data_IF_301837982379
#
_entry.id   IF_301837982379
#
_cell.length_a   1.000
_cell.length_b   1.000
_cell.length_c   1.000
_cell.angle_alpha   90.00
_cell.angle_beta   90.00
_cell.angle_gamma   90.00
#
_symmetry.space_group_name_H-M   'P 1'
#
loop_
_entity.id
_entity.type
_entity.pdbx_description
1 polymer ?
#
# COMPACT_ATOMS: atom_id res chain seq x y z
N UNK A 1 35.32 -14.38 -17.69
CA UNK A 1 33.86 -14.91 -17.32
C UNK A 1 33.81 -14.11 -16.00
N UNK A 2 32.56 -13.15 -16.03
CA UNK A 2 31.93 -13.27 -14.74
C UNK A 2 30.74 -13.68 -14.14
N UNK A 3 31.18 -14.34 -13.24
CA UNK A 3 30.14 -15.38 -12.20
C UNK A 3 29.12 -14.91 -11.86
N UNK A 4 27.53 -14.93 -12.16
CA UNK A 4 26.64 -14.12 -12.14
C UNK A 4 25.94 -14.75 -10.39
N UNK A 5 26.28 -13.86 -9.53
CA UNK A 5 26.34 -14.51 -8.24
C UNK A 5 24.84 -13.85 -7.86
N UNK A 6 23.94 -15.61 -7.83
CA UNK A 6 22.37 -15.78 -7.77
C UNK A 6 22.77 -15.87 -5.99
N UNK A 7 21.91 -14.22 -5.83
CA UNK A 7 21.89 -13.65 -4.62
C UNK A 7 20.53 -14.60 -3.95
N UNK A 8 20.19 -15.54 -3.25
CA UNK A 8 19.12 -16.36 -2.69
C UNK A 8 18.11 -14.86 -2.45
N UNK A 9 17.36 -14.76 -3.20
CA UNK A 9 15.82 -14.18 -2.53
C UNK A 9 15.25 -15.05 -1.63
N UNK A 10 14.38 -14.60 -0.51
CA UNK A 10 13.68 -15.03 0.61
C UNK A 10 12.61 -13.94 0.58
N UNK A 11 11.17 -14.91 0.40
CA UNK A 11 9.83 -14.31 0.12
C UNK A 11 8.81 -14.88 1.28
N UNK A 12 8.29 -14.41 1.46
CA UNK A 12 7.44 -14.41 2.81
C UNK A 12 5.88 -13.60 2.85
N UNK A 13 5.07 -14.54 2.95
CA UNK A 13 3.78 -13.67 2.83
C UNK A 13 2.95 -13.09 4.37
N UNK A 14 3.60 -13.11 5.24
CA UNK A 14 3.92 -12.14 6.26
C UNK A 14 3.94 -10.70 6.01
N UNK A 15 3.28 -10.01 6.47
CA UNK A 15 3.06 -8.28 6.28
C UNK A 15 3.28 -7.65 7.51
N UNK A 16 4.84 -7.23 7.77
CA UNK A 16 5.34 -6.75 9.15
C UNK A 16 4.11 -5.61 9.54
N UNK A 17 3.48 -4.86 8.08
CA UNK A 17 2.83 -3.70 8.38
C UNK A 17 1.63 -3.99 8.79
N UNK A 18 1.11 -5.25 8.49
CA UNK A 18 -0.27 -5.86 8.43
C UNK A 18 -1.49 -5.47 10.00
N UNK A 19 -0.68 -5.29 10.71
CA UNK A 19 -1.52 -4.01 12.26
C UNK A 19 -1.57 -3.19 11.87
N UNK A 20 -1.47 -2.13 11.36
CA UNK A 20 -0.91 -0.89 10.77
C UNK A 20 -2.07 -0.90 9.54
N UNK A 21 -1.85 -1.73 8.33
CA UNK A 21 -2.16 -1.62 7.64
C UNK A 21 -3.88 -1.69 7.86
N UNK A 22 -4.36 -2.81 9.05
CA UNK A 22 -5.97 -3.21 8.66
C UNK A 22 -6.40 -1.90 9.60
N UNK A 23 -5.81 -1.32 10.47
CA UNK A 23 -6.60 -0.30 11.39
C UNK A 23 -7.15 0.52 10.93
N UNK A 24 -5.59 1.37 9.86
CA UNK A 24 -6.01 2.74 8.87
C UNK A 24 -7.13 2.03 8.07
N UNK A 25 -7.43 1.03 7.47
CA UNK A 25 -8.51 0.79 6.59
C UNK A 25 -9.41 0.70 7.41
N UNK A 26 -9.91 -0.05 8.43
CA UNK A 26 -11.03 0.12 9.38
C UNK A 26 -11.61 1.84 9.81
N UNK A 27 -10.50 2.73 9.63
CA UNK A 27 -10.67 3.71 9.89
C UNK A 27 -11.04 4.30 8.75
N UNK A 28 -10.64 4.61 7.47
CA UNK A 28 -11.64 5.24 6.79
C UNK A 28 -12.57 4.05 5.71
N UNK A 29 -12.33 2.89 5.94
CA UNK A 29 -13.60 1.99 5.38
C UNK A 29 -14.99 2.29 6.36
N UNK A 30 -14.97 2.00 7.49
CA UNK A 30 -15.79 1.62 8.51
C UNK A 30 -16.31 2.81 9.43
N UNK A 31 -15.27 3.87 9.36
CA UNK A 31 -15.17 4.99 10.17
C UNK A 31 -14.40 4.68 11.77
N UNK A 32 -13.46 3.47 11.88
CA UNK A 32 -13.31 2.87 12.90
C UNK A 32 -12.42 3.93 13.86
N UNK A 33 -12.06 4.14 15.30
CA UNK A 33 -11.68 4.74 16.53
C UNK A 33 -10.02 5.05 15.45
N UNK A 34 -9.73 6.49 15.68
CA UNK A 34 -8.13 6.97 15.58
C UNK A 34 -7.14 5.99 16.73
N UNK A 35 -7.68 6.45 17.75
CA UNK A 35 -6.93 5.51 18.43
C UNK A 35 -6.74 4.06 18.22
N UNK A 36 -7.11 3.42 17.21
CA UNK A 36 -6.64 1.60 16.64
C UNK A 36 -5.56 2.30 16.29
N UNK A 37 -5.80 3.05 15.15
CA UNK A 37 -4.63 3.43 14.39
C UNK A 37 -3.17 3.74 15.23
N UNK A 38 -2.98 5.11 16.03
CA UNK A 38 -2.35 5.15 17.23
C UNK A 38 -1.58 4.07 17.98
N UNK A 39 -2.15 3.25 18.58
CA UNK A 39 -2.29 2.08 19.22
C UNK A 39 -1.47 0.72 18.36
N UNK A 40 -1.57 0.45 16.84
CA UNK A 40 -1.14 -0.04 16.22
C UNK A 40 0.14 0.33 15.81
N UNK A 41 0.14 1.55 15.61
CA UNK A 41 1.85 2.31 15.30
C UNK A 41 2.42 2.17 16.16
N UNK A 42 2.13 2.38 17.67
CA UNK A 42 3.02 2.38 18.71
C UNK A 42 3.23 0.87 18.89
N UNK A 43 2.51 -0.18 18.86
CA UNK A 43 2.68 -1.54 18.92
C UNK A 43 4.34 -1.81 18.16
N UNK A 44 3.78 -1.58 16.32
CA UNK A 44 4.47 -1.82 15.22
C UNK A 44 6.25 -1.02 15.37
N UNK A 45 5.95 0.02 16.05
CA UNK A 45 7.37 1.17 16.11
C UNK A 45 8.43 0.42 17.89
N UNK A 46 7.47 -0.21 18.55
CA UNK A 46 7.86 -0.96 19.47
C UNK A 46 8.42 -2.11 19.20
N UNK A 47 7.73 -2.94 18.16
CA UNK A 47 8.54 -4.16 17.33
C UNK A 47 9.90 -3.72 16.72
N UNK A 48 9.52 -3.00 15.96
CA UNK A 48 11.19 -2.52 15.46
C UNK A 48 11.89 -2.14 16.26
N UNK A 49 11.77 -1.40 17.43
CA UNK A 49 13.12 -0.50 18.11
C UNK A 49 13.39 -1.66 18.51
N UNK A 50 12.66 -3.02 19.19
CA UNK A 50 13.54 -4.25 19.55
C UNK A 50 13.83 -4.87 18.91
N UNK A 51 14.59 -4.96 17.51
CA UNK A 51 14.43 -5.61 15.90
C UNK A 51 13.83 -7.23 15.70
N UNK A 52 12.59 -6.78 16.90
CA UNK A 52 11.64 -8.04 16.41
C UNK A 52 10.61 -8.00 15.07
N UNK A 53 10.68 -6.40 14.34
CA UNK A 53 10.07 -6.46 13.36
C UNK A 53 11.19 -5.01 12.03
N UNK A 54 10.88 -6.03 11.31
CA UNK A 54 11.97 -5.58 9.99
C UNK A 54 11.09 -5.02 8.41
N UNK A 55 11.44 -4.33 8.07
CA UNK A 55 10.66 -3.81 6.56
C UNK A 55 11.25 -5.28 5.48
N UNK A 56 10.39 -5.70 4.85
CA UNK A 56 10.85 -6.61 3.70
C UNK A 56 11.70 -4.99 2.46
N UNK A 57 12.44 -5.83 1.49
CA UNK A 57 13.08 -5.20 1.03
C UNK A 57 12.63 -4.50 -0.21
N UNK A 58 11.17 -5.42 -0.69
CA UNK A 58 10.48 -5.21 -1.76
C UNK A 58 9.16 -5.94 -1.31
N UNK A 59 7.85 -4.92 -1.13
CA UNK A 59 6.95 -5.34 -1.21
C UNK A 59 6.19 -6.04 -2.56
N UNK A 60 5.75 -6.87 -3.04
CA UNK A 60 5.35 -7.88 -4.24
C UNK A 60 3.70 -7.88 -3.62
N UNK A 61 2.86 -6.90 -4.22
CA UNK A 61 1.51 -6.81 -4.54
C UNK A 61 0.87 -7.62 -5.22
N UNK A 62 0.19 -8.65 -4.30
CA UNK A 62 -0.63 -9.64 -5.63
C UNK A 62 -2.16 -9.18 -5.27
N UNK A 63 -2.90 -9.71 -6.36
CA UNK A 63 -3.84 -9.48 -6.54
C UNK A 63 -5.06 -8.51 -5.76
N UNK A 64 -4.20 -7.21 -6.51
CA UNK A 64 -4.02 -5.63 -6.23
C UNK A 64 -5.55 -5.46 -6.70
N UNK A 65 -6.10 -6.41 -7.48
CA UNK A 65 -7.61 -6.05 -8.28
C UNK A 65 -8.80 -6.68 -7.52
N UNK A 66 -8.51 -7.36 -5.90
CA UNK A 66 -9.27 -8.19 -5.58
C UNK A 66 -9.36 -7.12 -4.01
N UNK A 67 -8.56 -6.07 -3.94
CA UNK A 67 -8.32 -5.67 -2.60
C UNK A 67 -9.34 -4.50 -2.99
N UNK A 68 -9.95 -4.11 -1.61
CA UNK A 68 -10.42 -2.89 -1.48
C UNK A 68 -10.05 -1.71 -1.99
N UNK A 69 -10.65 -0.44 -2.16
CA UNK A 69 -9.74 0.76 -2.91
C UNK A 69 -9.19 1.31 -1.39
N UNK A 70 -9.21 1.21 -0.36
CA UNK A 70 -8.55 1.99 0.53
C UNK A 70 -7.21 1.04 0.89
N UNK A 71 -7.53 -0.48 1.01
CA UNK A 71 -6.13 -1.76 0.84
C UNK A 71 -5.52 -1.39 -0.38
N UNK A 72 -5.78 -1.18 -1.18
CA UNK A 72 -5.18 -0.36 -2.60
C UNK A 72 -4.08 0.56 -1.94
N UNK A 73 -5.09 1.74 -1.81
CA UNK A 73 -4.19 2.63 -1.55
C UNK A 73 -3.11 2.59 -0.86
N UNK A 74 -3.75 1.58 0.54
CA UNK A 74 -1.94 1.97 1.33
C UNK A 74 -0.96 1.61 0.56
N UNK A 75 -0.78 0.08 -0.43
CA UNK A 75 0.14 0.21 -1.08
C UNK A 75 0.80 0.95 -2.33
N UNK A 76 -0.69 1.25 -2.90
CA UNK A 76 -0.12 1.85 -3.88
C UNK A 76 -0.16 3.99 -3.73
N UNK A 77 -0.73 3.74 -2.83
CA UNK A 77 -0.72 5.38 -2.08
C UNK A 77 0.39 5.36 -1.27
N UNK A 78 0.45 5.21 -0.10
CA UNK A 78 0.90 5.29 1.07
C UNK A 78 2.62 4.46 0.79
N UNK A 79 2.77 3.18 0.86
CA UNK A 79 3.95 3.08 0.87
C UNK A 79 4.80 3.30 -0.62
N UNK A 80 4.09 3.47 -1.53
CA UNK A 80 4.62 4.03 -3.00
C UNK A 80 4.59 5.04 -3.33
N UNK A 81 4.71 6.37 -2.32
CA UNK A 81 5.14 7.61 -2.17
C UNK A 81 6.45 7.67 -1.82
N UNK A 82 6.49 7.28 -0.37
CA UNK A 82 7.90 6.36 0.61
C UNK A 82 8.43 5.74 -0.25
N UNK A 83 8.75 4.90 -1.12
CA UNK A 83 9.28 4.02 -1.61
C UNK A 83 9.29 3.54 -3.09
N UNK A 84 9.14 3.95 -3.85
CA UNK A 84 8.22 3.81 -5.83
C UNK A 84 8.89 2.55 -6.13
N UNK A 85 9.71 2.45 -6.05
CA UNK A 85 10.70 1.25 -6.28
C UNK A 85 10.85 0.00 -6.01
N UNK A 86 10.41 -0.07 -4.64
CA UNK A 86 9.79 -0.71 -3.64
C UNK A 86 8.37 -1.78 -3.29
N UNK A 87 7.38 -1.18 -4.18
CA UNK A 87 6.50 -1.50 -4.20
C UNK A 87 5.64 -1.69 -5.35
N UNK A 88 6.03 -3.03 -5.76
CA UNK A 88 5.76 -3.91 -7.05
C UNK A 88 4.55 -4.56 -7.46
N UNK A 89 3.77 -4.35 -8.08
CA UNK A 89 2.50 -4.72 -8.80
C UNK A 89 2.92 -6.36 -9.48
N UNK A 90 2.43 -7.53 -8.64
CA UNK A 90 2.53 -8.62 -8.79
C UNK A 90 1.59 -9.54 -9.16
N UNK A 91 1.40 -10.26 -10.27
CA UNK A 91 0.53 -11.40 -10.38
C UNK A 91 1.06 -12.68 -9.60
N UNK A 92 -0.48 -13.13 -9.21
CA UNK A 92 -0.19 -14.41 -8.39
C UNK A 92 0.69 -15.83 -9.06
N UNK A 93 0.75 -15.63 -10.53
CA UNK A 93 1.66 -16.59 -11.27
C UNK A 93 2.87 -17.10 -10.52
N UNK A 94 3.09 -18.52 -10.52
CA UNK A 94 4.90 -18.40 -10.22
C UNK A 94 5.64 -18.31 -10.71
N UNK A 95 5.98 -18.38 -12.11
CA UNK A 95 6.35 -17.96 -13.50
C UNK A 95 6.57 -16.33 -13.55
N UNK A 96 5.30 -15.51 -13.49
CA UNK A 96 5.71 -14.12 -13.25
C UNK A 96 6.42 -13.29 -12.23
N UNK A 97 6.54 -14.42 -10.87
CA UNK A 97 7.34 -13.88 -9.54
C UNK A 97 8.37 -14.00 -9.93
N UNK A 98 8.94 -14.73 -10.70
CA UNK A 98 10.43 -15.09 -11.20
C UNK A 98 10.27 -13.87 -11.87
N UNK A 99 10.09 -13.43 -12.85
CA UNK A 99 10.39 -12.44 -13.39
C UNK A 99 10.62 -11.01 -13.13
N UNK A 100 9.48 -10.91 -12.27
CA UNK A 100 9.76 -10.04 -11.25
C UNK A 100 11.09 -9.34 -10.27
N UNK A 101 10.91 -10.63 -9.98
CA UNK A 101 12.28 -10.62 -9.33
C UNK A 101 13.85 -10.33 -9.87
N UNK A 102 13.67 -11.03 -11.30
CA UNK A 102 14.80 -10.92 -11.64
C UNK A 102 15.00 -9.25 -12.64
N UNK A 103 13.86 -8.36 -12.65
CA UNK A 103 13.48 -6.98 -13.09
C UNK A 103 13.39 -6.42 -11.97
N UNK A 104 13.82 -6.27 -10.89
CA UNK A 104 14.03 -5.91 -9.23
C UNK A 104 14.87 -4.31 -9.60
N UNK A 105 14.34 -3.57 -10.09
CA UNK A 105 15.23 -2.33 -9.73
C UNK A 105 15.96 -1.56 -8.72
N UNK A 106 17.26 -1.83 -8.49
CA UNK A 106 17.39 -0.58 -7.50
C UNK A 106 16.98 1.07 -7.11
N UNK A 107 16.90 1.77 -5.91
CA UNK A 107 16.20 2.60 -5.64
C UNK A 107 16.27 2.73 -4.41
N UNK A 108 15.71 3.97 -3.59
CA UNK A 108 15.80 4.38 -3.01
C UNK A 108 14.97 3.69 -1.66
N UNK A 109 15.59 3.83 -0.54
CA UNK A 109 15.99 2.67 0.52
C UNK A 109 14.37 3.36 1.15
N UNK A 110 13.74 2.21 2.03
CA UNK A 110 12.57 2.70 3.19
C UNK A 110 12.96 4.01 4.01
N UNK A 111 12.45 4.99 4.05
CA UNK A 111 12.57 5.84 5.41
C UNK A 111 12.18 4.98 6.92
N UNK A 112 13.14 5.82 7.46
CA UNK A 112 12.79 5.11 8.89
C UNK A 112 11.53 4.95 9.42
N UNK A 113 11.25 3.57 9.59
CA UNK A 113 10.08 3.44 10.15
C UNK A 113 8.69 4.15 10.90
N UNK A 114 9.50 4.69 12.21
CA UNK A 114 8.81 6.13 12.55
C UNK A 114 8.78 7.39 11.57
N UNK A 115 9.12 7.55 10.46
CA UNK A 115 9.22 8.59 9.62
C UNK A 115 8.20 8.05 9.20
N UNK A 116 7.69 6.79 8.44
CA UNK A 116 7.01 5.96 7.66
C UNK A 116 5.54 6.36 8.05
N UNK A 117 5.29 6.23 9.08
CA UNK A 117 4.20 5.81 10.03
C UNK A 117 3.86 7.80 10.90
N UNK A 118 4.49 8.27 10.62
CA UNK A 118 4.08 9.52 10.80
C UNK A 118 2.78 9.95 10.29
N UNK A 119 1.48 11.06 11.48
CA UNK A 119 0.69 11.43 11.19
C UNK A 119 -0.20 10.48 10.20
N UNK A 120 -0.09 9.16 9.88
CA UNK A 120 -0.62 8.11 9.30
C UNK A 120 -2.19 8.14 9.49
N UNK A 121 -2.86 8.22 10.33
CA UNK A 121 -4.65 8.27 10.72
C UNK A 121 -4.82 9.15 9.81
N UNK A 122 -4.42 10.61 9.33
CA UNK A 122 -4.57 11.79 9.07
C UNK A 122 -3.99 11.61 7.73
N UNK A 123 -3.79 10.70 6.81
CA UNK A 123 -3.41 10.54 5.41
C UNK A 123 -4.24 9.60 4.93
N UNK A 124 -5.65 10.50 4.70
CA UNK A 124 -6.57 10.08 3.76
C UNK A 124 -6.54 9.62 2.36
N UNK A 125 -7.12 8.03 2.22
CA UNK A 125 -6.93 7.69 1.18
C UNK A 125 -7.59 8.42 -0.11
N UNK A 126 -6.64 8.33 -1.20
CA UNK A 126 -7.30 9.48 -2.25
C UNK A 126 -8.46 8.85 -2.57
N UNK A 127 -9.95 9.31 -2.39
CA UNK A 127 -10.96 9.37 -3.23
C UNK A 127 -11.23 9.04 -4.60
N UNK A 128 -10.88 8.21 -5.60
CA UNK A 128 -11.08 7.61 -7.20
C UNK A 128 -12.28 8.25 -6.76
N UNK A 129 -12.78 10.17 -7.24
CA UNK A 129 -13.90 10.60 -7.55
C UNK A 129 -14.80 9.01 -8.20
N UNK A 130 -15.82 8.84 -7.95
CA UNK A 130 -16.58 8.21 -8.84
C UNK A 130 -17.04 9.33 -9.49
N UNK A 131 -16.99 9.21 -10.19
CA UNK A 131 -17.82 10.20 -11.33
C UNK A 131 -18.63 9.19 -12.06
N UNK A 132 -19.94 8.87 -11.00
CA UNK A 132 -21.10 8.73 -11.20
C UNK A 132 -21.94 9.61 -11.88
N UNK A 133 -22.01 9.96 -12.72
CA UNK A 133 -22.59 10.76 -14.33
C UNK A 133 -24.09 10.56 -14.35
N UNK A 134 -24.65 11.89 -13.22
CA UNK A 134 -26.31 11.24 -13.22
C UNK A 134 -26.55 12.08 -14.52
N UNK A 135 -27.42 10.58 -14.82
CA UNK A 135 -28.13 11.44 -16.63
C UNK A 135 -29.55 11.88 -16.16
N UNK A 136 -29.41 12.75 -15.02
CA UNK A 136 -31.22 13.74 -14.82
C UNK A 136 -30.93 15.11 -14.40
N UNK A 137 -30.31 15.51 -15.40
CA UNK A 137 -30.33 17.28 -15.95
C UNK A 137 -30.26 17.48 -16.99
N UNK A 138 -31.06 16.76 -17.97
CA UNK A 138 -31.45 16.96 -19.43
C UNK A 138 -33.53 16.96 -19.82
N UNK A 139 -33.84 17.59 -18.65
CA UNK A 139 -35.41 17.66 -18.81
C UNK A 139 -35.43 18.98 -18.63
N UNK A 140 -36.28 20.04 -19.52
CA UNK A 140 -36.91 21.46 -19.10
C UNK A 140 -36.07 22.58 -19.15
N UNK A 141 -35.89 23.44 -19.73
CA UNK A 141 -35.72 24.64 -20.23
C UNK A 141 -36.60 25.18 -21.29
N UNK A 142 -37.48 25.24 -21.92
CA UNK A 142 -38.84 25.65 -22.95
C UNK A 142 -38.13 27.20 -22.65
N UNK A 143 -37.77 27.57 -24.23
CA UNK A 143 -38.49 29.01 -25.26
C UNK A 143 -38.36 30.00 -24.08
N UNK A 144 -38.21 31.62 -25.09
CA UNK A 144 -38.60 31.96 -25.94
C UNK A 144 -38.23 32.04 -27.54
N UNK A 145 -37.85 31.96 -28.89
CA UNK A 145 -39.26 33.15 -29.25
C UNK A 145 -39.24 32.62 -30.73
#
# INVERSE_FOLDING_TARGET
MATSAHIPYFVHDADPLELVARSWVSLFDTNGPIGEVEVATAETLARWRNETLELPDYYLVTDADTMSPTRRHWFFGVLHEAAPARVIPARTLPSELVTVLEELKPGRWWPPLPQLLDGIERRAPDAVATTEGDPRTSASLIRPR
#
